data_IF_223748434885
#
_entry.id   IF_223748434885
#
_cell.length_a   1.000
_cell.length_b   1.000
_cell.length_c   1.000
_cell.angle_alpha   90.00
_cell.angle_beta   90.00
_cell.angle_gamma   90.00
#
_symmetry.space_group_name_H-M   'P 1'
#
loop_
_entity.id
_entity.type
_entity.pdbx_description
1 polymer ?
#
# COMPACT_ATOMS: atom_id res chain seq x y z
N UNK A 1 17.67 -14.60 -19.75
CA UNK A 1 16.52 -13.44 -19.12
C UNK A 1 17.38 -13.97 -17.79
N UNK A 2 17.41 -14.69 -16.94
CA UNK A 2 17.98 -14.54 -15.53
C UNK A 2 19.46 -14.44 -15.76
N UNK A 3 20.36 -15.20 -16.34
CA UNK A 3 21.96 -14.63 -16.94
C UNK A 3 21.98 -13.27 -17.21
N UNK A 4 21.02 -12.63 -18.18
CA UNK A 4 21.36 -11.53 -18.68
C UNK A 4 21.42 -10.04 -16.79
N UNK A 5 20.38 -10.66 -16.79
CA UNK A 5 19.63 -9.77 -15.13
C UNK A 5 20.81 -9.78 -14.00
N UNK A 6 22.12 -11.07 -14.04
CA UNK A 6 22.95 -11.18 -13.26
C UNK A 6 24.02 -10.70 -13.83
N UNK A 7 23.97 -10.56 -15.40
CA UNK A 7 25.43 -9.87 -16.22
C UNK A 7 25.54 -8.09 -15.54
N UNK A 8 24.03 -7.74 -16.01
CA UNK A 8 24.48 -6.20 -15.10
C UNK A 8 24.08 -5.73 -13.37
N UNK A 9 23.79 -6.85 -12.86
CA UNK A 9 23.80 -7.27 -11.27
C UNK A 9 25.25 -7.04 -10.95
N UNK A 10 26.03 -8.01 -11.32
CA UNK A 10 27.87 -7.69 -11.17
C UNK A 10 28.08 -6.91 -11.80
N UNK A 11 27.78 -6.52 -13.27
CA UNK A 11 28.68 -5.24 -13.67
C UNK A 11 28.09 -3.94 -12.64
N UNK A 12 27.42 -3.85 -12.38
CA UNK A 12 26.70 -1.76 -11.92
C UNK A 12 27.15 -2.49 -10.45
N UNK A 13 26.94 -3.04 -9.61
CA UNK A 13 27.33 -3.49 -8.25
C UNK A 13 26.42 -3.19 -7.35
N UNK A 14 25.24 -2.52 -8.09
CA UNK A 14 23.90 -2.32 -7.23
C UNK A 14 23.13 -3.88 -6.56
N UNK A 15 24.01 -3.81 -5.55
CA UNK A 15 23.67 -5.29 -4.39
C UNK A 15 23.33 -4.63 -3.26
N UNK A 16 22.36 -5.60 -2.21
CA UNK A 16 21.76 -5.51 -1.20
C UNK A 16 22.98 -6.03 -0.20
N UNK A 17 23.12 -4.85 0.77
CA UNK A 17 24.40 -5.45 1.55
C UNK A 17 23.92 -6.93 2.71
N UNK A 18 24.89 -7.38 2.90
CA UNK A 18 24.60 -8.58 4.20
C UNK A 18 23.33 -8.53 5.02
N UNK A 19 23.59 -7.67 5.73
CA UNK A 19 22.71 -7.26 6.60
C UNK A 19 21.09 -6.99 6.32
N UNK A 20 20.92 -6.33 5.33
CA UNK A 20 19.45 -6.01 4.87
C UNK A 20 18.64 -7.33 3.84
N UNK A 21 19.98 -8.25 2.86
CA UNK A 21 19.68 -9.57 2.78
C UNK A 21 18.93 -10.54 4.05
N UNK A 22 19.91 -10.00 4.95
CA UNK A 22 19.66 -10.78 6.54
C UNK A 22 18.15 -10.57 6.98
N UNK A 23 17.77 -9.48 7.00
CA UNK A 23 16.36 -8.84 7.22
C UNK A 23 15.25 -8.92 6.70
N UNK A 24 15.52 -9.02 5.22
CA UNK A 24 14.74 -9.02 4.31
C UNK A 24 14.19 -11.18 4.43
N UNK A 25 15.09 -11.59 5.01
CA UNK A 25 15.39 -13.18 4.85
C UNK A 25 14.33 -13.45 6.14
N UNK A 26 14.77 -12.92 7.09
CA UNK A 26 13.99 -12.63 8.44
C UNK A 26 12.44 -12.36 8.45
N UNK A 27 12.22 -11.24 7.78
CA UNK A 27 10.92 -10.94 7.38
C UNK A 27 9.92 -11.93 6.70
N UNK A 28 10.53 -12.58 5.55
CA UNK A 28 9.70 -13.16 4.52
C UNK A 28 9.29 -14.40 5.48
N UNK A 29 10.09 -15.22 6.74
CA UNK A 29 9.09 -16.03 7.37
C UNK A 29 7.90 -15.96 7.85
N UNK A 30 7.50 -14.42 7.88
CA UNK A 30 6.03 -14.09 8.61
C UNK A 30 5.41 -13.44 7.40
N UNK A 31 5.84 -13.35 6.32
CA UNK A 31 4.58 -12.75 5.36
C UNK A 31 3.54 -13.04 5.68
N UNK A 32 3.37 -14.25 4.98
CA UNK A 32 2.38 -14.98 4.61
C UNK A 32 0.82 -14.44 5.71
N UNK A 33 1.45 -14.69 7.15
CA UNK A 33 0.03 -14.33 8.17
C UNK A 33 0.17 -12.72 8.34
N UNK A 34 1.15 -11.72 7.76
CA UNK A 34 1.29 -10.31 7.78
C UNK A 34 0.51 -10.22 7.07
N UNK A 35 0.37 -10.53 5.60
CA UNK A 35 -0.10 -9.98 4.12
C UNK A 35 -1.68 -10.43 4.36
N UNK A 36 -1.89 -11.77 5.01
CA UNK A 36 -3.62 -12.37 5.15
C UNK A 36 -4.05 -11.26 5.78
N UNK A 37 -3.41 -11.00 7.45
CA UNK A 37 -4.22 -10.09 8.71
C UNK A 37 -4.30 -8.54 7.82
N UNK A 38 -3.50 -8.06 7.19
CA UNK A 38 -3.61 -6.83 6.64
C UNK A 38 -4.26 -6.87 5.81
N UNK A 39 -4.61 -7.52 4.65
CA UNK A 39 -5.40 -7.88 3.48
C UNK A 39 -7.32 -7.82 3.90
N UNK A 40 -7.60 -9.07 5.39
CA UNK A 40 -8.77 -9.16 5.49
C UNK A 40 -9.06 -7.80 6.51
N UNK A 41 -7.75 -6.83 6.74
CA UNK A 41 -8.10 -5.51 7.63
C UNK A 41 -8.37 -4.46 6.86
N UNK A 42 -7.87 -4.31 5.45
CA UNK A 42 -7.90 -3.57 4.26
C UNK A 42 -9.25 -3.73 3.71
N UNK A 43 -9.52 -4.61 3.63
CA UNK A 43 -10.96 -5.08 3.09
C UNK A 43 -12.51 -4.63 4.41
N UNK A 44 -12.01 -4.62 5.21
CA UNK A 44 -13.07 -4.36 6.18
C UNK A 44 -12.52 -2.76 6.47
N UNK A 45 -11.84 -2.21 6.40
CA UNK A 45 -11.38 -0.95 6.27
C UNK A 45 -12.16 0.26 4.93
N UNK A 46 -12.04 -0.54 3.63
CA UNK A 46 -12.65 -0.31 2.50
C UNK A 46 -14.11 0.07 2.60
N UNK A 47 -14.90 -1.32 2.96
CA UNK A 47 -15.93 -1.53 3.19
C UNK A 47 -16.77 -0.21 4.45
N UNK A 48 -16.19 -0.09 5.18
CA UNK A 48 -15.96 0.80 6.32
C UNK A 48 -16.30 2.23 5.25
N UNK A 49 -15.48 2.49 4.84
CA UNK A 49 -14.94 4.00 4.14
C UNK A 49 -16.22 4.15 2.80
N UNK A 50 -16.60 3.07 2.41
CA UNK A 50 -17.34 3.21 1.12
C UNK A 50 -19.41 3.30 1.96
N UNK A 51 -18.97 3.32 3.15
CA UNK A 51 -20.29 3.50 3.77
C UNK A 51 -20.27 4.87 4.11
N UNK A 52 -19.09 5.71 4.65
CA UNK A 52 -18.60 6.62 5.74
C UNK A 52 -19.21 7.89 4.83
N UNK A 53 -19.97 9.04 4.88
CA UNK A 53 -20.44 10.10 4.43
C UNK A 53 -19.83 11.14 4.04
N UNK A 54 -18.36 11.37 5.21
CA UNK A 54 -17.41 12.37 4.95
C UNK A 54 -16.30 11.74 3.86
N UNK A 55 -16.54 10.40 3.30
CA UNK A 55 -15.63 9.94 1.81
C UNK A 55 -16.14 9.51 0.76
N UNK A 56 -15.71 10.43 -0.03
CA UNK A 56 -16.39 10.64 -1.62
C UNK A 56 -16.48 9.17 -2.50
N UNK A 57 -15.02 8.68 -2.35
CA UNK A 57 -14.80 7.63 -2.98
C UNK A 57 -13.97 6.41 -2.37
N UNK A 58 -13.98 5.50 -2.66
CA UNK A 58 -12.95 4.34 -2.06
C UNK A 58 -12.27 3.45 -3.02
N UNK A 59 -11.33 3.53 -3.55
CA UNK A 59 -10.42 2.53 -4.67
C UNK A 59 -9.78 1.41 -3.79
N UNK A 60 -10.23 -0.02 -3.53
CA UNK A 60 -9.61 -0.99 -3.77
C UNK A 60 -10.51 -1.85 -4.65
N UNK A 61 -9.47 -2.82 -5.23
CA UNK A 61 -9.87 -4.10 -5.88
C UNK A 61 -10.67 -5.21 -5.34
N UNK A 62 -10.49 -5.52 -4.18
CA UNK A 62 -11.54 -6.39 -3.10
C UNK A 62 -13.09 -6.02 -2.68
N UNK A 63 -13.70 -4.68 -3.55
CA UNK A 63 -14.56 -3.75 -3.75
C UNK A 63 -15.18 -4.36 -5.10
N UNK A 64 -16.89 -4.59 -5.11
CA UNK A 64 -17.46 -4.99 -6.02
C UNK A 64 -17.90 -3.79 -7.17
N UNK A 65 -17.54 -2.53 -6.51
CA UNK A 65 -17.58 -1.48 -7.87
C UNK A 65 -16.14 -1.11 -8.18
N UNK A 66 -15.40 -1.79 -7.69
CA UNK A 66 -14.14 -1.28 -8.22
C UNK A 66 -13.73 -2.14 -9.55
N UNK A 67 -13.76 -0.76 -10.98
CA UNK A 67 -13.58 -1.14 -11.98
C UNK A 67 -12.37 -2.39 -12.45
N UNK A 68 -11.62 -2.24 -12.42
CA UNK A 68 -10.93 -3.68 -12.00
C UNK A 68 -11.27 -4.41 -11.21
N UNK A 69 -11.75 -5.11 -10.40
CA UNK A 69 -12.49 -5.81 -9.24
C UNK A 69 -12.69 -7.46 -10.22
N UNK A 70 -13.17 -7.86 -11.30
CA UNK A 70 -13.09 -8.84 -11.89
C UNK A 70 -11.34 -9.55 -12.65
N UNK A 71 -10.66 -8.68 -13.20
CA UNK A 71 -9.35 -8.68 -13.32
C UNK A 71 -8.54 -9.12 -12.73
N UNK A 72 -8.79 -8.31 -11.36
CA UNK A 72 -7.70 -8.87 -10.32
C UNK A 72 -8.00 -9.80 -9.61
N UNK A 73 -8.98 -10.18 -9.14
CA UNK A 73 -9.82 -11.61 -9.05
C UNK A 73 -9.51 -12.58 -9.95
N UNK A 74 -8.98 -12.59 -11.34
CA UNK A 74 -8.44 -13.60 -12.15
C UNK A 74 -7.25 -13.71 -11.93
N UNK A 75 -6.55 -13.15 -11.44
CA UNK A 75 -4.80 -13.04 -11.28
C UNK A 75 -4.37 -12.72 -9.72
N UNK A 76 -5.25 -12.82 -9.02
CA UNK A 76 -4.64 -12.87 -7.46
C UNK A 76 -5.43 -13.60 -6.84
N UNK A 77 -4.85 -13.78 -5.25
CA UNK A 77 -5.48 -14.56 -4.36
C UNK A 77 -6.34 -14.19 -3.11
N UNK A 78 -5.72 -12.53 -3.51
CA UNK A 78 -6.39 -11.29 -2.85
C UNK A 78 -6.30 -9.99 -3.04
N UNK A 79 -7.33 -9.68 -2.20
CA UNK A 79 -7.50 -7.99 -2.49
C UNK A 79 -6.16 -6.80 -2.32
N UNK A 80 -5.10 -7.69 -1.26
CA UNK A 80 -4.01 -6.55 -0.82
C UNK A 80 -4.07 -5.99 0.17
N UNK A 81 -3.52 -5.21 0.76
CA UNK A 81 -3.10 -4.23 1.83
C UNK A 81 -3.19 -2.85 1.88
N UNK A 82 -3.56 -2.46 0.39
CA UNK A 82 -2.97 -1.06 0.07
C UNK A 82 -5.10 -0.95 -0.46
N UNK A 83 -4.96 0.80 -0.12
CA UNK A 83 -6.42 0.90 0.14
C UNK A 83 -6.53 2.75 -0.31
N UNK A 84 -6.74 3.16 -1.16
CA UNK A 84 -6.88 4.90 -1.10
C UNK A 84 -8.74 5.23 -1.06
N UNK A 85 -8.33 6.30 -0.60
CA UNK A 85 -9.88 7.17 -0.80
C UNK A 85 -9.86 8.90 -0.85
N UNK A 86 -10.75 9.07 -1.22
CA UNK A 86 -11.06 10.95 -1.66
C UNK A 86 -12.01 11.29 -0.30
N UNK A 87 -11.72 12.44 -0.24
CA UNK A 87 -12.16 13.25 1.12
C UNK A 87 -12.22 14.52 0.38
N UNK A 88 -13.57 15.07 0.50
CA UNK A 88 -14.46 16.31 0.11
C UNK A 88 -13.10 17.08 -0.23
N UNK A 89 -12.29 18.04 0.88
CA UNK A 89 -11.19 18.72 0.33
C UNK A 89 -10.01 18.89 1.23
N UNK A 90 -8.94 19.38 1.11
CA UNK A 90 -7.72 19.49 1.56
C UNK A 90 -7.48 20.00 3.14
N UNK A 91 -8.40 20.50 3.44
CA UNK A 91 -8.86 20.71 4.92
C UNK A 91 -9.45 19.63 5.92
N UNK A 92 -10.65 19.29 4.83
CA UNK A 92 -11.00 17.41 5.61
C UNK A 92 -9.42 16.34 5.24
N UNK A 93 -8.50 16.53 4.36
CA UNK A 93 -7.64 15.90 4.67
C UNK A 93 -6.77 16.06 6.11
N UNK A 94 -6.60 17.62 6.23
CA UNK A 94 -5.69 18.20 7.09
C UNK A 94 -6.39 17.96 8.59
N UNK A 95 -7.90 18.04 8.76
CA UNK A 95 -8.47 17.59 10.07
C UNK A 95 -8.86 15.67 10.49
N UNK A 96 -8.50 15.07 9.31
CA UNK A 96 -8.53 13.90 9.42
C UNK A 96 -7.17 13.53 10.11
N UNK A 97 -5.43 14.13 9.33
CA UNK A 97 -4.47 13.99 10.14
C UNK A 97 -4.36 14.24 10.69
N UNK A 98 -4.88 15.18 11.77
CA UNK A 98 -4.41 16.01 13.28
C UNK A 98 -5.20 15.19 13.82
N UNK A 99 -6.39 14.03 13.46
CA UNK A 99 -7.19 13.26 14.53
C UNK A 99 -6.96 11.79 14.42
N UNK A 100 -6.47 11.59 13.86
CA UNK A 100 -6.01 10.09 13.84
C UNK A 100 -4.40 9.88 14.70
N UNK A 101 -4.68 8.99 15.41
CA UNK A 101 -3.43 8.34 16.66
C UNK A 101 -2.68 6.83 16.25
N UNK A 102 -3.74 6.10 15.45
CA UNK A 102 -3.24 4.89 14.80
C UNK A 102 -2.03 4.94 13.87
N UNK A 103 -1.87 5.68 12.68
CA UNK A 103 -1.44 5.10 11.23
C UNK A 103 -0.41 6.34 11.66
N UNK A 104 0.51 5.63 11.40
CA UNK A 104 1.71 6.37 11.05
C UNK A 104 1.36 7.87 9.86
N UNK A 105 1.75 8.73 10.19
CA UNK A 105 1.15 9.79 8.49
C UNK A 105 2.92 10.21 8.01
N UNK A 106 3.26 8.96 7.40
CA UNK A 106 4.58 8.90 6.32
C UNK A 106 4.76 8.22 4.92
N UNK A 107 5.82 8.26 4.58
CA UNK A 107 5.79 7.80 3.34
C UNK A 107 5.93 6.31 3.28
N UNK A 108 6.15 5.38 2.23
CA UNK A 108 6.35 3.94 2.70
C UNK A 108 5.21 3.53 2.87
N UNK A 109 5.00 2.22 2.78
CA UNK A 109 4.24 0.75 2.67
C UNK A 109 4.24 -0.18 2.90
N UNK A 110 3.58 -1.26 3.46
CA UNK A 110 3.62 -2.41 3.68
C UNK A 110 4.65 -2.87 4.88
N UNK A 111 4.21 -2.11 6.08
CA UNK A 111 5.25 -2.73 6.84
C UNK A 111 3.98 -3.10 7.72
N UNK A 112 4.57 -3.29 9.14
CA UNK A 112 3.26 -3.75 10.00
C UNK A 112 2.27 -2.86 10.45
N UNK A 113 3.22 -1.60 11.11
CA UNK A 113 2.47 -0.18 11.44
C UNK A 113 1.62 -0.28 10.15
N UNK A 114 0.27 0.46 10.69
CA UNK A 114 -0.78 1.44 9.68
C UNK A 114 -0.11 2.25 9.27
N UNK A 115 0.40 2.67 8.22
CA UNK A 115 0.94 4.12 7.50
C UNK A 115 -0.71 4.90 6.72
N UNK A 116 -0.38 6.11 6.92
CA UNK A 116 -1.64 7.11 6.39
C UNK A 116 -1.00 8.13 4.98
N UNK A 117 -0.69 7.85 3.94
CA UNK A 117 -0.33 9.14 3.32
C UNK A 117 -0.62 9.78 2.69
N UNK A 118 -0.44 11.08 2.03
CA UNK A 118 -1.23 11.99 1.17
C UNK A 118 -0.73 11.96 -0.47
N UNK A 119 -0.94 11.23 -1.26
CA UNK A 119 0.30 11.37 -2.67
C UNK A 119 0.68 12.59 -3.10
N UNK A 120 -0.43 13.34 -3.22
CA UNK A 120 -0.40 15.16 -3.85
C UNK A 120 0.84 15.50 -3.56
N UNK A 121 1.25 15.26 -2.03
CA UNK A 121 2.46 16.47 -1.93
C UNK A 121 3.21 15.48 -0.47
N UNK A 122 3.40 14.62 -1.06
CA UNK A 122 4.21 13.62 -0.74
C UNK A 122 5.04 12.35 -1.27
N UNK A 123 4.64 11.32 -1.73
CA UNK A 123 5.01 10.54 -2.62
C UNK A 123 5.14 10.37 -4.16
N UNK A 124 4.61 11.56 -4.46
CA UNK A 124 3.91 11.86 -6.03
C UNK A 124 4.04 13.13 -6.16
N UNK A 125 4.67 14.08 -5.05
CA UNK A 125 5.29 15.05 -5.34
C UNK A 125 6.13 15.69 -6.33
N UNK A 126 6.85 14.98 -6.93
CA UNK A 126 7.82 15.10 -8.07
C UNK A 126 6.89 14.91 -9.51
N UNK A 127 5.40 14.45 -9.26
CA UNK A 127 4.96 14.30 -10.72
C UNK A 127 4.72 15.87 -11.55
N UNK A 128 4.39 15.94 -12.23
CA UNK A 128 3.58 17.10 -13.14
C UNK A 128 2.41 16.83 -13.14
N UNK A 129 1.77 18.30 -12.95
CA UNK A 129 0.03 18.60 -12.86
C UNK A 129 -0.32 18.05 -14.12
#
# INVERSE_FOLDING_TARGET
LGKQLYKLQNAFGAVLGVQDCWLVLRGLKTLQVRLEKASQTAQRLAEFFQKHPAVKRVYYPGLADHPGAETHKSQSTGAGAVLSFELESKEAVKKLVENVSLPVFAVSLGAVESILSYPATMSHAAMPK
#
